data_IF_193697743165
#
_entry.id   IF_193697743165
#
_cell.length_a   1.000
_cell.length_b   1.000
_cell.length_c   1.000
_cell.angle_alpha   90.00
_cell.angle_beta   90.00
_cell.angle_gamma   90.00
#
_symmetry.space_group_name_H-M   'P 1'
#
loop_
_entity.id
_entity.type
_entity.pdbx_description
1 polymer ?
#
# COMPACT_ATOMS: atom_id res chain seq x y z
N UNK A 1 -20.22 32.59 39.01
CA UNK A 1 -20.41 31.38 38.85
C UNK A 1 -22.05 31.40 38.67
N UNK A 2 -22.20 31.99 37.06
CA UNK A 2 -23.60 32.47 36.79
C UNK A 2 -24.16 31.03 35.71
N UNK A 3 -25.49 30.73 36.21
CA UNK A 3 -26.51 30.00 35.09
C UNK A 3 -27.12 30.52 34.32
N UNK A 4 -26.23 29.70 32.73
CA UNK A 4 -27.57 30.30 31.30
C UNK A 4 -28.06 28.71 31.15
N UNK A 5 -29.26 29.47 31.19
CA UNK A 5 -30.34 28.41 30.71
C UNK A 5 -30.62 27.97 29.05
N UNK A 6 -31.16 27.19 28.81
CA UNK A 6 -31.53 26.19 27.64
C UNK A 6 -32.65 27.32 26.72
N UNK A 7 -32.21 27.45 25.67
CA UNK A 7 -33.88 27.51 24.66
C UNK A 7 -33.40 26.84 23.53
N UNK A 8 -34.72 26.07 23.36
CA UNK A 8 -35.23 25.17 21.78
C UNK A 8 -35.65 26.06 20.71
N UNK A 9 -35.43 26.08 19.51
CA UNK A 9 -36.02 26.29 18.38
C UNK A 9 -35.71 25.54 17.62
N UNK A 10 -37.02 24.58 17.20
CA UNK A 10 -37.80 24.00 16.13
C UNK A 10 -38.04 24.89 15.13
N UNK A 11 -37.59 25.27 13.76
CA UNK A 11 -38.50 25.69 12.48
C UNK A 11 -38.50 24.74 11.36
N UNK A 12 -39.25 24.75 10.79
CA UNK A 12 -39.17 23.44 9.68
C UNK A 12 -39.82 24.27 8.51
N UNK A 13 -38.98 24.21 7.34
CA UNK A 13 -39.48 24.86 6.20
C UNK A 13 -39.77 23.85 4.79
N UNK A 14 -40.75 23.08 5.29
CA UNK A 14 -40.89 22.28 3.48
C UNK A 14 -41.29 22.89 2.47
N UNK A 15 -40.25 22.49 1.43
CA UNK A 15 -40.26 22.74 0.29
C UNK A 15 -40.76 21.34 -0.66
N UNK A 16 -41.96 21.82 -1.19
CA UNK A 16 -42.23 20.48 -2.17
C UNK A 16 -42.32 21.09 -3.64
N UNK A 17 -42.16 19.77 -4.59
CA UNK A 17 -42.01 20.15 -5.91
C UNK A 17 -42.13 20.83 -7.21
N UNK A 18 -40.74 20.43 -7.49
CA UNK A 18 -41.22 20.41 -9.45
C UNK A 18 -40.27 19.17 -10.19
N UNK A 19 -40.67 18.21 -10.92
CA UNK A 19 -40.11 18.13 -11.94
C UNK A 19 -39.02 17.85 -12.41
N UNK A 20 -38.18 16.68 -12.95
CA UNK A 20 -37.94 16.72 -14.35
C UNK A 20 -36.99 14.77 -14.34
N UNK A 21 -38.48 14.16 -14.79
CA UNK A 21 -37.91 12.75 -15.36
C UNK A 21 -37.95 12.91 -16.54
N UNK A 22 -36.43 12.28 -17.40
CA UNK A 22 -36.86 12.29 -18.45
C UNK A 22 -36.14 10.68 -18.75
N UNK A 23 -37.20 10.14 -18.63
CA UNK A 23 -36.79 8.29 -19.35
C UNK A 23 -36.77 8.38 -20.43
N UNK A 24 -35.72 8.30 -21.09
CA UNK A 24 -35.82 7.14 -22.53
C UNK A 24 -36.14 6.45 -22.45
N UNK A 25 -37.20 5.90 -23.54
CA UNK A 25 -37.65 4.70 -23.82
C UNK A 25 -37.20 3.79 -24.38
N UNK A 26 -36.46 2.70 -24.30
CA UNK A 26 -36.24 1.96 -24.87
C UNK A 26 -37.23 0.80 -25.85
N UNK A 27 -37.33 0.27 -26.39
CA UNK A 27 -38.03 -1.10 -26.90
C UNK A 27 -38.01 -2.72 -26.38
N UNK A 28 -38.83 -2.88 -25.95
CA UNK A 28 -38.87 -4.03 -25.76
C UNK A 28 -38.60 -5.37 -26.38
N UNK A 29 -37.45 -5.77 -27.00
CA UNK A 29 -37.72 -7.35 -27.79
C UNK A 29 -37.44 -8.02 -26.51
N UNK A 30 -38.34 -9.04 -26.53
CA UNK A 30 -38.44 -10.28 -25.72
C UNK A 30 -37.88 -11.41 -26.63
N UNK A 31 -36.90 -12.09 -25.72
CA UNK A 31 -36.20 -13.34 -26.14
C UNK A 31 -36.51 -14.00 -24.74
N UNK A 32 -37.14 -14.79 -24.63
CA UNK A 32 -37.51 -16.24 -24.00
C UNK A 32 -36.05 -16.77 -23.72
N UNK A 33 -35.02 -16.36 -23.29
CA UNK A 33 -33.70 -17.62 -22.34
C UNK A 33 -34.56 -18.28 -21.37
N UNK A 34 -34.17 -19.67 -21.24
CA UNK A 34 -33.82 -20.57 -20.68
C UNK A 34 -32.99 -20.11 -19.50
N UNK A 35 -33.34 -19.30 -18.47
CA UNK A 35 -32.38 -19.58 -17.01
C UNK A 35 -32.25 -20.85 -16.71
N UNK A 36 -30.96 -21.91 -17.01
CA UNK A 36 -30.61 -23.32 -16.48
C UNK A 36 -29.87 -22.18 -15.25
N UNK A 37 -30.21 -22.31 -13.88
CA UNK A 37 -29.66 -21.54 -12.66
C UNK A 37 -29.33 -22.62 -12.27
N UNK A 38 -27.90 -22.96 -13.24
CA UNK A 38 -26.63 -23.62 -12.68
C UNK A 38 -26.21 -23.03 -11.11
N UNK A 39 -27.28 -23.97 -10.11
CA UNK A 39 -26.63 -23.53 -8.77
C UNK A 39 -25.27 -24.24 -8.68
N UNK A 40 -24.18 -23.59 -9.27
CA UNK A 40 -22.79 -23.86 -8.78
C UNK A 40 -22.66 -23.98 -7.20
N UNK A 41 -22.22 -25.18 -6.29
CA UNK A 41 -22.60 -25.04 -5.40
C UNK A 41 -21.25 -24.99 -4.96
N UNK A 42 -20.57 -23.90 -4.02
CA UNK A 42 -19.21 -23.58 -3.98
C UNK A 42 -18.90 -24.90 -2.94
N UNK A 43 -17.46 -25.49 -3.66
CA UNK A 43 -16.85 -26.16 -2.88
C UNK A 43 -16.86 -25.63 -1.50
N UNK A 44 -17.07 -27.58 -0.81
CA UNK A 44 -16.36 -26.76 0.33
C UNK A 44 -15.00 -26.25 0.89
N UNK A 45 -15.40 -25.33 1.71
CA UNK A 45 -14.05 -24.11 1.75
C UNK A 45 -12.99 -25.50 2.84
N UNK A 46 -11.40 -25.40 2.08
CA UNK A 46 -10.81 -26.23 2.87
C UNK A 46 -10.31 -25.51 4.24
N UNK A 47 -9.52 -26.43 5.41
CA UNK A 47 -9.08 -25.86 6.35
C UNK A 47 -8.34 -25.03 6.24
N UNK A 48 -6.91 -24.98 5.12
CA UNK A 48 -6.38 -23.97 4.61
C UNK A 48 -6.91 -22.49 4.52
N UNK A 49 -8.02 -22.75 3.44
CA UNK A 49 -8.28 -21.48 3.10
C UNK A 49 -9.29 -20.42 4.42
N UNK A 50 -9.74 -21.41 4.99
CA UNK A 50 -10.64 -21.29 6.71
C UNK A 50 -8.97 -20.46 7.29
N UNK A 51 -7.94 -21.21 7.14
CA UNK A 51 -6.43 -20.60 7.67
C UNK A 51 -6.51 -19.16 7.32
N UNK A 52 -6.30 -19.23 6.01
CA UNK A 52 -6.07 -17.60 5.37
C UNK A 52 -7.20 -16.74 6.04
N UNK A 53 -8.22 -16.92 5.76
CA UNK A 53 -9.57 -15.75 5.94
C UNK A 53 -9.66 -15.87 7.66
N UNK A 54 -8.90 -16.59 8.76
CA UNK A 54 -8.85 -16.21 9.80
C UNK A 54 -7.33 -15.40 10.05
N UNK A 55 -6.52 -15.80 9.33
CA UNK A 55 -5.01 -14.30 9.15
C UNK A 55 -6.09 -13.12 8.98
N UNK A 56 -6.47 -13.58 7.95
CA UNK A 56 -7.02 -11.82 7.43
C UNK A 56 -7.69 -11.00 8.89
N UNK A 57 -8.42 -11.80 9.01
CA UNK A 57 -9.25 -11.43 10.24
C UNK A 57 -8.38 -11.15 11.79
N UNK A 58 -7.40 -11.23 11.83
CA UNK A 58 -6.33 -11.56 12.94
C UNK A 58 -6.56 -11.91 13.79
N UNK A 59 -6.98 -13.43 13.80
CA UNK A 59 -7.28 -14.63 14.21
C UNK A 59 -6.78 -15.38 14.56
N UNK A 60 -5.32 -14.97 14.75
CA UNK A 60 -3.91 -15.76 14.29
C UNK A 60 -4.22 -17.30 15.18
N UNK A 61 -4.64 -17.43 16.73
CA UNK A 61 -4.65 -18.79 17.31
C UNK A 61 -5.37 -19.61 16.35
N UNK A 62 -6.56 -19.01 15.74
CA UNK A 62 -7.59 -19.92 15.37
C UNK A 62 -7.02 -20.54 13.92
N UNK A 63 -6.16 -19.07 13.23
CA UNK A 63 -5.48 -19.36 11.89
C UNK A 63 -4.56 -21.10 12.17
N UNK A 64 -3.83 -20.45 13.52
CA UNK A 64 -2.55 -21.70 13.80
C UNK A 64 -3.88 -23.27 14.02
N UNK A 65 -4.13 -23.13 14.56
CA UNK A 65 -4.75 -24.61 14.91
C UNK A 65 -5.82 -25.02 13.30
N UNK A 66 -6.51 -24.45 12.61
CA UNK A 66 -6.99 -24.75 11.35
C UNK A 66 -5.34 -24.94 10.39
N UNK A 67 -4.49 -24.71 10.41
CA UNK A 67 -3.25 -25.06 9.41
C UNK A 67 -2.64 -26.23 9.96
N UNK A 68 -2.65 -26.68 11.30
CA UNK A 68 -1.50 -27.64 11.60
C UNK A 68 -2.50 -28.79 11.62
N UNK A 69 -4.15 -28.60 11.34
CA UNK A 69 -5.26 -29.62 11.65
C UNK A 69 -5.75 -29.73 10.09
N UNK A 70 -5.15 -28.85 9.21
CA UNK A 70 -5.72 -29.31 7.65
C UNK A 70 -4.59 -30.71 7.05
N UNK A 71 -5.76 -31.74 7.11
CA UNK A 71 -5.34 -32.79 5.83
C UNK A 71 -4.30 -32.23 5.14
N UNK A 72 -3.30 -33.04 4.97
CA UNK A 72 -2.50 -33.14 3.44
C UNK A 72 -3.30 -33.55 2.52
N UNK A 73 -3.58 -32.93 1.75
CA UNK A 73 -4.12 -33.03 0.68
C UNK A 73 -3.17 -32.86 -0.72
N UNK A 74 -2.63 -32.29 -1.21
CA UNK A 74 -1.96 -32.14 -2.22
C UNK A 74 -0.81 -31.44 -1.82
N UNK A 75 0.52 -31.09 -2.37
CA UNK A 75 1.91 -30.80 -2.11
C UNK A 75 0.91 -29.29 -1.77
N UNK A 76 0.49 -28.56 -3.14
CA UNK A 76 0.73 -27.06 -2.76
C UNK A 76 -0.22 -27.01 -1.40
N UNK A 77 -1.19 -27.40 -0.61
CA UNK A 77 -2.22 -27.38 0.04
C UNK A 77 -1.22 -27.33 1.47
N UNK A 78 -0.51 -28.12 1.14
CA UNK A 78 0.41 -28.67 2.28
C UNK A 78 1.40 -27.54 2.58
N UNK A 79 1.91 -26.70 1.56
CA UNK A 79 2.97 -25.99 1.50
C UNK A 79 2.73 -24.55 1.89
N UNK A 80 1.45 -24.08 1.55
CA UNK A 80 0.37 -23.11 1.68
C UNK A 80 -0.05 -23.12 3.24
N UNK A 81 -0.20 -24.47 3.79
CA UNK A 81 -1.12 -24.66 5.36
C UNK A 81 0.47 -24.16 6.32
N UNK A 82 1.84 -24.54 5.51
CA UNK A 82 3.07 -24.69 6.45
C UNK A 82 2.98 -23.14 6.63
N UNK A 83 3.02 -22.30 5.69
CA UNK A 83 3.69 -20.84 5.27
C UNK A 83 2.30 -20.02 6.04
N UNK A 84 1.14 -20.54 6.34
CA UNK A 84 -0.11 -20.19 6.93
C UNK A 84 0.32 -20.25 8.54
N UNK A 85 1.11 -21.27 8.99
CA UNK A 85 1.87 -21.39 10.12
C UNK A 85 2.89 -20.52 10.44
N UNK A 86 4.08 -20.47 10.08
CA UNK A 86 4.85 -19.63 10.26
C UNK A 86 4.23 -18.42 10.31
N UNK A 87 3.21 -17.36 9.46
CA UNK A 87 2.40 -15.96 9.75
C UNK A 87 1.60 -16.19 10.85
N UNK A 88 1.27 -16.99 11.06
CA UNK A 88 0.11 -17.48 12.27
C UNK A 88 1.40 -17.15 13.88
N UNK A 89 2.52 -17.90 14.17
CA UNK A 89 3.23 -18.54 14.60
C UNK A 89 3.74 -16.68 15.36
N UNK A 90 4.09 -15.88 13.87
CA UNK A 90 4.60 -14.65 14.05
C UNK A 90 3.55 -13.15 14.51
N UNK A 91 2.26 -13.76 14.42
CA UNK A 91 1.61 -12.25 14.84
C UNK A 91 0.89 -12.87 15.85
N UNK A 92 1.04 -14.11 16.74
CA UNK A 92 0.77 -14.18 18.25
C UNK A 92 1.17 -13.62 19.02
N UNK A 93 0.06 -13.37 20.43
CA UNK A 93 0.01 -12.40 21.26
C UNK A 93 0.19 -12.93 22.65
N UNK A 94 1.42 -12.80 23.27
CA UNK A 94 2.73 -11.90 23.24
C UNK A 94 3.37 -12.59 22.11
N UNK A 95 3.86 -11.73 21.27
CA UNK A 95 5.19 -12.05 20.54
C UNK A 95 6.42 -12.05 21.27
N UNK A 96 7.21 -13.77 21.06
CA UNK A 96 8.31 -13.94 21.50
C UNK A 96 9.33 -14.70 20.91
N UNK A 97 10.66 -14.18 21.80
CA UNK A 97 12.05 -14.55 20.71
C UNK A 97 11.67 -16.00 20.01
N UNK A 98 11.07 -17.07 20.51
CA UNK A 98 10.84 -18.39 20.44
C UNK A 98 9.82 -18.54 19.49
N UNK A 99 8.84 -17.44 19.05
CA UNK A 99 7.48 -17.76 18.29
C UNK A 99 8.39 -16.74 16.77
N UNK A 100 9.35 -16.37 16.91
CA UNK A 100 10.26 -15.22 15.86
C UNK A 100 11.18 -16.75 14.77
N UNK A 101 11.89 -17.17 16.03
CA UNK A 101 12.47 -18.05 15.13
C UNK A 101 12.10 -19.24 14.73
N UNK A 102 11.13 -19.71 15.53
CA UNK A 102 10.20 -20.62 14.86
C UNK A 102 9.53 -20.51 13.61
N UNK A 103 8.72 -19.09 13.35
CA UNK A 103 8.73 -18.33 12.19
C UNK A 103 10.02 -18.58 11.21
N UNK A 104 11.04 -18.25 11.76
CA UNK A 104 11.96 -18.11 10.69
C UNK A 104 12.43 -19.94 10.41
N UNK A 105 12.37 -20.78 10.91
CA UNK A 105 12.59 -22.03 10.33
C UNK A 105 11.68 -22.46 9.97
N UNK A 106 10.12 -22.07 9.76
CA UNK A 106 9.64 -22.23 9.16
C UNK A 106 9.56 -22.25 7.80
N UNK A 107 9.78 -20.60 7.47
CA UNK A 107 10.32 -20.14 6.35
C UNK A 107 11.60 -20.85 5.45
N UNK A 108 12.70 -20.49 6.13
CA UNK A 108 13.86 -21.46 5.65
C UNK A 108 13.58 -22.56 5.21
N UNK A 109 12.93 -23.32 5.65
CA UNK A 109 12.40 -24.84 5.53
C UNK A 109 11.51 -25.14 3.79
N UNK A 110 10.51 -23.94 3.85
CA UNK A 110 9.59 -23.79 2.66
C UNK A 110 10.74 -23.22 1.46
N UNK A 111 11.67 -22.78 1.66
CA UNK A 111 12.56 -21.77 0.67
C UNK A 111 13.53 -22.93 0.16
N UNK A 112 13.89 -23.68 0.97
CA UNK A 112 14.39 -24.84 0.82
C UNK A 112 13.86 -26.05 -0.15
N UNK A 113 12.70 -26.52 0.48
CA UNK A 113 12.03 -27.34 -0.20
C UNK A 113 11.66 -27.62 -1.50
N UNK A 114 10.94 -26.20 -1.38
CA UNK A 114 9.75 -26.04 -2.75
C UNK A 114 10.79 -24.94 -3.61
N UNK A 115 11.63 -24.45 -3.98
CA UNK A 115 12.26 -23.81 -4.67
C UNK A 115 11.72 -23.34 -6.04
N UNK A 116 11.50 -22.14 -6.62
CA UNK A 116 10.55 -21.32 -7.72
C UNK A 116 9.64 -21.75 -7.24
N UNK A 117 8.98 -22.08 -6.29
CA UNK A 117 7.38 -21.93 -6.36
C UNK A 117 6.93 -20.67 -5.91
N UNK A 118 5.92 -20.15 -5.91
CA UNK A 118 4.74 -19.04 -5.48
C UNK A 118 5.35 -18.81 -3.66
N UNK A 119 5.03 -19.99 -2.98
CA UNK A 119 5.13 -20.22 -1.50
C UNK A 119 6.69 -19.90 -1.05
N UNK A 120 7.72 -20.65 -2.07
CA UNK A 120 9.14 -20.47 -1.92
C UNK A 120 9.52 -18.79 -1.52
N UNK A 121 8.42 -18.03 -2.67
CA UNK A 121 9.22 -16.84 -3.29
C UNK A 121 8.19 -16.19 -1.66
N UNK A 122 7.34 -16.50 -1.70
CA UNK A 122 6.41 -15.93 -0.28
C UNK A 122 7.18 -15.90 1.23
N UNK A 123 8.25 -17.10 1.73
CA UNK A 123 8.60 -17.45 2.50
C UNK A 123 9.84 -16.96 2.28
N UNK A 124 10.51 -16.64 1.41
CA UNK A 124 12.16 -15.45 0.82
C UNK A 124 11.85 -14.06 1.70
N UNK A 125 10.31 -13.70 0.76
CA UNK A 125 10.37 -12.42 1.22
C UNK A 125 9.55 -12.03 2.59
N UNK A 126 9.21 -12.80 3.44
CA UNK A 126 8.60 -12.69 4.97
C UNK A 126 9.84 -12.70 5.70
N UNK A 127 10.83 -13.95 5.38
CA UNK A 127 12.16 -13.80 5.61
C UNK A 127 12.41 -12.59 5.89
N UNK A 128 12.78 -12.13 4.77
CA UNK A 128 13.59 -10.50 4.70
C UNK A 128 13.05 -9.90 5.50
N UNK A 129 11.52 -9.39 5.44
CA UNK A 129 10.91 -8.40 6.04
C UNK A 129 10.73 -9.04 7.66
N UNK A 130 11.11 -10.11 8.30
CA UNK A 130 10.87 -10.46 9.63
C UNK A 130 12.38 -9.73 10.35
N UNK A 131 13.76 -10.01 9.50
CA UNK A 131 14.63 -9.86 9.76
C UNK A 131 14.86 -8.10 9.65
N UNK A 132 14.93 -7.66 8.75
CA UNK A 132 14.44 -6.27 8.58
C UNK A 132 13.36 -5.30 10.04
N UNK A 133 12.26 -6.03 10.51
CA UNK A 133 11.87 -5.07 11.10
C UNK A 133 11.73 -5.75 12.82
N UNK A 134 12.71 -7.00 12.80
CA UNK A 134 12.49 -7.93 14.59
C UNK A 134 12.54 -7.26 15.42
N UNK A 135 11.55 -7.29 15.81
CA UNK A 135 10.94 -6.62 17.45
C UNK A 135 12.30 -6.16 18.90
N UNK A 136 12.74 -7.52 18.43
CA UNK A 136 14.17 -7.16 19.68
C UNK A 136 15.23 -6.55 19.11
N UNK A 137 15.41 -6.59 17.95
CA UNK A 137 16.97 -7.00 16.81
C UNK A 137 16.49 -7.13 15.60
N UNK A 138 16.27 -5.55 15.43
CA UNK A 138 16.72 -5.64 13.98
C UNK A 138 17.91 -5.05 13.21
N UNK A 139 17.79 -6.09 12.21
CA UNK A 139 18.81 -6.00 11.14
C UNK A 139 18.38 -5.56 9.65
N UNK A 140 18.44 -4.28 9.79
CA UNK A 140 17.64 -3.52 8.20
C UNK A 140 19.26 -3.83 7.37
N UNK A 141 20.55 -4.25 7.50
CA UNK A 141 21.66 -4.34 6.74
C UNK A 141 21.27 -6.14 6.14
N UNK A 142 21.29 -6.88 6.99
CA UNK A 142 21.38 -7.93 6.71
C UNK A 142 20.19 -8.71 5.96
N UNK A 143 19.09 -7.75 6.28
CA UNK A 143 17.56 -7.62 4.77
C UNK A 143 17.72 -7.53 3.54
N UNK A 144 18.69 -6.81 3.27
CA UNK A 144 19.50 -6.34 2.24
C UNK A 144 19.74 -7.85 1.04
N UNK A 145 20.65 -8.32 1.01
CA UNK A 145 20.90 -9.44 0.61
C UNK A 145 19.72 -10.31 0.67
N UNK A 146 18.87 -10.56 1.25
CA UNK A 146 17.78 -11.26 0.83
C UNK A 146 16.71 -10.78 0.09
N UNK A 147 16.21 -9.62 0.36
CA UNK A 147 15.62 -8.41 -0.58
C UNK A 147 15.98 -8.98 -2.35
N UNK A 148 17.53 -8.69 -2.30
CA UNK A 148 17.82 -8.90 -3.50
C UNK A 148 18.04 -10.35 -4.03
N UNK A 149 18.13 -10.93 -3.40
CA UNK A 149 17.78 -12.62 -3.65
C UNK A 149 16.24 -12.57 -4.45
N UNK A 150 15.37 -12.07 -3.77
CA UNK A 150 14.14 -12.34 -4.00
C UNK A 150 14.08 -11.57 -5.41
N UNK A 151 14.31 -10.05 -5.15
CA UNK A 151 14.26 -9.32 -6.73
C UNK A 151 15.00 -10.15 -7.90
N UNK A 152 16.28 -11.07 -7.34
CA UNK A 152 17.18 -11.51 -8.53
C UNK A 152 16.39 -13.10 -9.42
N UNK A 153 15.88 -14.23 -8.30
CA UNK A 153 14.87 -14.80 -8.96
C UNK A 153 13.52 -15.02 -9.04
N UNK A 154 12.91 -13.96 -8.99
CA UNK A 154 11.50 -13.35 -9.21
C UNK A 154 11.67 -12.39 -9.54
N UNK A 155 11.83 -11.82 -10.85
CA UNK A 155 12.08 -9.80 -10.63
C UNK A 155 10.69 -9.43 -11.37
N UNK A 156 10.04 -10.66 -12.12
CA UNK A 156 9.06 -10.23 -12.88
C UNK A 156 7.63 -10.20 -12.17
N UNK A 157 7.40 -10.98 -11.03
CA UNK A 157 6.50 -11.03 -9.56
C UNK A 157 6.34 -9.86 -8.84
N UNK A 158 5.02 -9.59 -8.72
CA UNK A 158 4.93 -8.32 -7.98
C UNK A 158 5.40 -8.42 -6.79
N UNK A 159 6.11 -9.34 -5.71
CA UNK A 159 6.85 -9.79 -4.57
C UNK A 159 8.49 -9.49 -4.77
N UNK A 160 8.70 -10.14 -6.15
CA UNK A 160 9.94 -9.41 -6.42
C UNK A 160 10.29 -8.22 -6.62
N UNK A 161 9.25 -7.53 -7.44
CA UNK A 161 9.11 -6.31 -7.90
C UNK A 161 9.01 -5.06 -6.37
N UNK A 162 8.52 -5.33 -5.46
CA UNK A 162 8.71 -4.90 -4.27
C UNK A 162 9.92 -5.10 -3.15
N UNK A 163 10.09 -6.89 -3.15
CA UNK A 163 11.53 -6.88 -2.64
C UNK A 163 12.79 -6.13 -3.21
N UNK A 164 12.84 -5.49 -4.41
CA UNK A 164 13.51 -4.40 -5.13
C UNK A 164 13.50 -3.19 -4.15
N UNK A 165 12.49 -2.54 -4.20
CA UNK A 165 11.48 -1.30 -3.66
C UNK A 165 12.49 -1.53 -2.35
N UNK A 166 12.20 -2.35 -1.60
CA UNK A 166 12.89 -2.43 0.11
C UNK A 166 14.17 -2.23 -0.07
N UNK A 167 14.94 -3.24 -0.51
CA UNK A 167 16.13 -3.32 -0.87
C UNK A 167 17.01 -1.98 -1.02
N UNK A 168 16.36 -0.96 -2.52
CA UNK A 168 16.83 0.08 -2.53
C UNK A 168 16.15 1.03 -1.60
N UNK A 169 15.22 0.67 -0.43
CA UNK A 169 15.15 2.33 0.37
C UNK A 169 16.24 2.17 1.32
N UNK A 170 16.21 0.57 1.62
CA UNK A 170 16.91 0.01 3.26
C UNK A 170 18.61 0.35 2.34
N UNK A 171 19.22 0.46 1.53
CA UNK A 171 20.56 0.70 0.82
C UNK A 171 20.99 2.45 0.82
N UNK A 172 19.59 3.14 0.48
CA UNK A 172 19.49 4.72 0.28
C UNK A 172 19.27 5.72 1.74
N UNK A 173 19.01 4.90 2.91
CA UNK A 173 19.02 5.05 4.26
C UNK A 173 20.14 4.44 5.04
N UNK A 174 21.08 3.53 4.33
CA UNK A 174 21.85 3.20 5.27
C UNK A 174 23.28 3.93 5.42
N UNK A 175 23.31 4.35 6.78
CA UNK A 175 24.39 5.29 7.11
C UNK A 175 25.90 4.96 6.94
N UNK A 176 26.46 3.72 6.55
CA UNK A 176 27.57 3.36 6.07
C UNK A 176 27.72 4.04 4.51
N UNK A 177 26.46 4.10 3.98
CA UNK A 177 26.81 4.73 2.44
C UNK A 177 26.55 5.87 2.42
N UNK A 178 26.35 6.53 4.08
CA UNK A 178 25.65 8.20 3.73
C UNK A 178 26.48 9.48 3.19
N UNK A 179 28.17 8.59 2.81
CA UNK A 179 29.20 9.86 2.31
C UNK A 179 29.75 9.84 0.78
N UNK A 180 28.61 8.84 0.65
CA UNK A 180 29.63 8.49 -0.81
C UNK A 180 28.53 8.34 -1.67
N UNK A 181 28.21 8.95 -3.37
CA UNK A 181 27.49 8.44 -4.53
C UNK A 181 26.37 7.57 -3.60
N UNK A 182 25.21 8.12 -3.50
CA UNK A 182 24.40 7.18 -2.66
C UNK A 182 23.47 6.53 -3.91
N UNK A 183 22.69 5.20 -3.63
CA UNK A 183 22.77 4.62 -5.24
C UNK A 183 21.33 5.10 -5.85
N UNK A 184 21.17 6.16 -5.63
CA UNK A 184 20.07 6.81 -6.75
C UNK A 184 20.37 6.17 -8.28
N UNK A 185 21.32 6.46 -9.02
CA UNK A 185 21.34 6.53 -10.37
C UNK A 185 21.35 5.22 -10.14
N UNK A 186 21.96 4.04 -9.88
CA UNK A 186 22.11 2.44 -10.20
C UNK A 186 20.07 2.32 -9.71
N UNK A 187 19.60 2.24 -8.77
CA UNK A 187 18.17 2.21 -8.30
C UNK A 187 17.21 2.98 -9.48
N UNK A 188 17.91 4.20 -9.98
CA UNK A 188 17.02 4.57 -11.06
C UNK A 188 16.76 3.70 -11.93
N UNK A 189 17.99 3.46 -12.50
CA UNK A 189 18.62 2.62 -13.79
C UNK A 189 17.73 1.48 -14.00
N UNK A 190 17.42 0.48 -12.68
CA UNK A 190 16.73 -0.78 -12.62
C UNK A 190 15.57 -0.78 -12.25
N UNK A 191 15.18 0.72 -11.71
CA UNK A 191 13.56 0.96 -11.99
C UNK A 191 12.82 0.80 -12.74
N UNK A 192 13.49 0.76 -14.06
CA UNK A 192 12.77 0.74 -15.28
C UNK A 192 12.53 -1.01 -15.75
N UNK A 193 12.75 -1.83 -14.71
CA UNK A 193 12.20 -3.13 -14.85
C UNK A 193 10.95 -3.35 -13.75
N UNK A 194 10.33 -2.22 -13.27
CA UNK A 194 9.02 -2.31 -12.31
C UNK A 194 7.85 -2.18 -13.29
N UNK A 195 6.95 -2.95 -13.73
CA UNK A 195 5.82 -3.02 -14.70
C UNK A 195 4.48 -3.19 -13.99
N UNK A 196 4.69 -3.44 -12.27
CA UNK A 196 3.27 -3.49 -11.56
C UNK A 196 3.15 -1.90 -11.08
N UNK A 197 2.01 -1.29 -11.03
CA UNK A 197 1.88 -0.31 -11.09
C UNK A 197 1.41 0.48 -9.66
N UNK A 198 1.40 -0.85 -8.61
CA UNK A 198 1.44 -0.58 -7.07
C UNK A 198 3.21 -0.23 -6.82
N UNK A 199 3.14 -0.81 -7.28
CA UNK A 199 5.05 -1.39 -6.89
C UNK A 199 5.51 0.14 -7.47
N UNK A 200 5.50 0.41 -8.39
CA UNK A 200 5.96 1.48 -9.38
C UNK A 200 5.52 2.67 -8.49
N UNK A 201 4.21 2.77 -7.90
CA UNK A 201 3.79 4.08 -7.06
C UNK A 201 4.61 3.90 -6.04
N UNK A 202 5.34 2.56 -5.40
CA UNK A 202 5.97 2.86 -3.88
C UNK A 202 7.32 3.30 -4.33
N UNK A 203 8.05 2.83 -5.22
CA UNK A 203 9.33 3.15 -5.59
C UNK A 203 9.32 4.70 -5.96
N UNK A 204 8.63 5.78 -6.40
CA UNK A 204 8.41 6.89 -6.66
C UNK A 204 8.01 7.86 -5.28
N UNK A 205 7.29 7.12 -4.51
CA UNK A 205 7.14 7.72 -3.38
C UNK A 205 8.37 7.41 -2.66
N UNK A 206 9.20 6.21 -2.31
CA UNK A 206 10.38 6.45 -2.03
C UNK A 206 11.74 7.23 -2.36
N UNK A 207 11.40 7.34 -4.12
CA UNK A 207 12.54 8.26 -4.19
C UNK A 207 12.15 9.85 -3.97
N UNK A 208 11.34 10.15 -3.85
CA UNK A 208 10.56 11.35 -3.65
C UNK A 208 10.99 11.81 -2.13
N UNK A 209 10.86 11.08 -1.14
CA UNK A 209 11.03 11.12 0.28
C UNK A 209 12.66 11.16 0.36
N UNK A 210 13.42 10.55 -0.25
CA UNK A 210 14.84 10.13 -0.21
C UNK A 210 15.14 11.19 -1.07
N UNK A 211 15.39 11.59 -2.40
CA UNK A 211 15.61 12.87 -2.94
C UNK A 211 15.50 13.99 -2.17
N UNK A 212 14.10 14.68 -1.74
CA UNK A 212 14.19 15.13 -0.53
C UNK A 212 15.06 15.44 1.02
N UNK A 213 15.34 14.31 1.31
CA UNK A 213 15.92 13.85 2.56
C UNK A 213 17.51 14.52 2.16
N UNK A 214 18.11 14.14 0.98
CA UNK A 214 19.48 14.00 0.50
C UNK A 214 19.74 15.14 -0.21
N UNK A 215 18.71 16.33 -0.49
CA UNK A 215 18.79 17.67 -1.15
C UNK A 215 18.97 16.99 -2.72
N UNK A 216 18.90 16.17 -3.12
CA UNK A 216 18.79 16.40 -4.49
C UNK A 216 17.94 17.36 -5.58
N UNK A 217 17.56 18.39 -4.70
CA UNK A 217 17.07 19.18 -5.39
C UNK A 217 15.40 19.35 -5.52
N UNK A 218 15.01 20.36 -5.16
CA UNK A 218 13.03 19.97 -5.30
C UNK A 218 12.79 19.53 -6.42
N UNK A 219 13.29 19.72 -7.77
CA UNK A 219 13.01 19.56 -9.55
C UNK A 219 12.68 18.01 -9.52
N UNK A 220 13.89 17.25 -8.71
CA UNK A 220 14.16 16.03 -8.68
C UNK A 220 12.84 15.39 -7.81
N UNK A 221 12.68 15.28 -6.63
CA UNK A 221 11.48 15.42 -5.79
C UNK A 221 10.51 15.18 -6.43
N UNK A 222 9.82 16.63 -6.89
CA UNK A 222 8.89 16.65 -7.40
C UNK A 222 8.45 15.81 -8.31
N UNK A 223 9.20 15.76 -9.47
CA UNK A 223 9.32 14.67 -10.45
C UNK A 223 8.47 13.15 -9.87
N UNK A 224 9.18 12.51 -8.74
CA UNK A 224 8.85 11.54 -8.61
C UNK A 224 7.34 11.57 -7.55
N UNK A 225 7.09 12.66 -6.57
CA UNK A 225 5.79 13.05 -6.72
C UNK A 225 4.72 12.88 -7.45
N UNK A 226 4.90 13.72 -8.18
CA UNK A 226 3.59 13.64 -10.06
C UNK A 226 3.82 11.98 -10.29
N UNK A 227 4.90 11.81 -10.65
CA UNK A 227 4.68 9.86 -11.06
C UNK A 227 4.08 9.06 -10.21
N UNK A 228 4.56 9.46 -8.68
CA UNK A 228 3.92 8.59 -7.48
C UNK A 228 2.19 9.07 -7.60
N UNK A 229 1.68 10.27 -8.01
CA UNK A 229 0.48 10.50 -7.64
C UNK A 229 -0.62 9.97 -9.11
N UNK A 230 0.15 10.05 -10.14
CA UNK A 230 -0.32 9.68 -11.30
C UNK A 230 -0.45 8.16 -11.80
N UNK A 231 0.53 7.07 -10.93
CA UNK A 231 -0.33 5.78 -10.50
C UNK A 231 -0.78 5.71 -9.53
N UNK A 232 -1.73 6.89 -9.06
CA UNK A 232 -3.20 6.28 -8.72
C UNK A 232 -2.74 6.55 -7.16
N UNK A 233 -3.30 7.40 -5.99
CA UNK A 233 -3.03 6.78 -4.69
C UNK A 233 -3.82 6.31 -4.34
N UNK A 234 -4.58 5.26 -3.11
CA UNK A 234 -5.30 5.01 -2.80
C UNK A 234 -6.22 5.08 -1.61
N UNK A 235 -5.04 5.63 -0.43
CA UNK A 235 -5.27 6.29 0.69
C UNK A 235 -5.43 7.57 0.91
N UNK A 236 -6.76 7.98 1.30
CA UNK A 236 -6.89 9.68 1.23
C UNK A 236 -5.91 9.79 2.07
N UNK A 237 -5.21 10.12 3.19
CA UNK A 237 -4.59 10.84 3.91
C UNK A 237 -2.78 10.78 2.99
N UNK A 238 -2.71 9.51 2.43
CA UNK A 238 -1.33 9.71 2.03
C UNK A 238 -1.42 10.58 0.66
N UNK A 239 -3.02 10.37 -0.20
CA UNK A 239 -3.21 11.42 -1.60
C UNK A 239 -2.88 12.85 -0.79
N UNK A 240 -3.69 13.32 0.28
CA UNK A 240 -3.69 14.62 0.85
C UNK A 240 -2.31 15.06 0.85
N UNK A 241 -1.93 14.65 1.76
CA UNK A 241 -0.10 14.35 2.26
C UNK A 241 0.71 14.39 0.46
N UNK A 242 0.99 13.83 -0.12
CA UNK A 242 1.39 13.75 -1.35
C UNK A 242 1.04 14.87 -2.20
N UNK A 243 -0.03 15.46 -2.57
CA UNK A 243 -0.72 16.63 -3.08
C UNK A 243 -0.43 18.01 -2.17
N UNK A 244 -0.10 18.12 -0.98
CA UNK A 244 0.68 19.38 -0.15
C UNK A 244 2.42 19.29 -0.92
N UNK A 245 2.87 17.98 -0.91
CA UNK A 245 4.19 18.26 -0.95
C UNK A 245 4.51 18.75 -2.55
N UNK A 246 3.38 17.92 -3.36
CA UNK A 246 3.48 18.54 -4.70
C UNK A 246 3.28 20.38 -5.14
N UNK A 247 2.15 20.71 -4.13
CA UNK A 247 2.09 22.38 -4.46
C UNK A 247 3.05 23.13 -3.57
N UNK A 248 3.68 22.04 -2.54
CA UNK A 248 4.99 23.17 -2.28
C UNK A 248 6.00 22.79 -2.98
N UNK A 249 6.46 22.13 -3.44
CA UNK A 249 7.90 21.64 -4.26
C UNK A 249 7.11 22.57 -6.05
N UNK A 250 6.41 22.40 -6.41
CA UNK A 250 5.57 23.38 -7.86
C UNK A 250 6.09 24.97 -7.39
N UNK A 251 5.91 25.60 -6.00
CA UNK A 251 5.68 26.79 -5.58
C UNK A 251 7.19 26.75 -5.31
N UNK A 252 7.74 26.43 -4.82
CA UNK A 252 9.41 26.39 -4.49
C UNK A 252 10.20 26.64 -6.43
N UNK A 253 9.84 25.95 -7.27
CA UNK A 253 10.03 26.40 -8.20
C UNK A 253 9.43 27.07 -9.34
N UNK A 254 8.93 27.85 -8.89
CA UNK A 254 8.00 28.68 -9.77
C UNK A 254 7.22 28.42 -11.10
N UNK A 255 6.74 26.78 -10.40
CA UNK A 255 5.43 26.49 -11.45
C UNK A 255 4.31 26.48 -11.15
N UNK A 256 3.67 27.67 -11.27
CA UNK A 256 2.32 27.93 -10.91
C UNK A 256 1.15 27.24 -11.24
N UNK A 257 1.30 26.82 -12.82
CA UNK A 257 0.39 26.27 -13.05
C UNK A 257 0.19 24.74 -12.22
N UNK A 258 1.16 24.04 -12.18
CA UNK A 258 1.19 22.74 -11.26
C UNK A 258 0.85 23.02 -9.72
N UNK A 259 1.03 23.94 -9.56
CA UNK A 259 0.70 24.43 -7.41
C UNK A 259 -0.93 24.48 -7.86
N UNK A 260 -1.69 25.54 -8.77
CA UNK A 260 -2.79 26.37 -8.91
C UNK A 260 -3.30 24.53 -8.95
N UNK A 261 -3.32 23.70 -10.29
CA UNK A 261 -4.38 22.56 -10.58
C UNK A 261 -4.50 21.46 -9.15
N UNK A 262 -3.16 21.19 -8.96
CA UNK A 262 -2.98 20.04 -7.28
C UNK A 262 -3.57 21.52 -6.59
N UNK A 263 -3.71 22.17 -5.94
CA UNK A 263 -4.10 22.90 -4.91
C UNK A 263 -5.70 22.85 -5.17
N UNK A 264 -6.56 23.57 -6.38
CA UNK A 264 -7.92 23.22 -6.37
C UNK A 264 -8.15 21.80 -6.40
N UNK A 265 -7.84 20.53 -6.75
CA UNK A 265 -7.71 19.02 -6.66
C UNK A 265 -7.96 19.04 -5.26
N UNK A 266 -6.71 19.32 -4.30
CA UNK A 266 -6.81 19.11 -3.20
C UNK A 266 -7.85 19.91 -1.99
N UNK A 267 -8.21 20.75 -2.20
CA UNK A 267 -9.68 21.56 -1.41
C UNK A 267 -11.17 21.17 -2.05
N UNK A 268 -11.13 20.17 -3.56
CA UNK A 268 -11.94 19.79 -3.75
C UNK A 268 -12.17 18.28 -2.60
N UNK A 269 -11.42 17.52 -3.16
CA UNK A 269 -11.31 16.45 -2.37
C UNK A 269 -11.07 16.54 -0.69
N UNK A 270 -10.62 16.93 0.02
CA UNK A 270 -10.21 17.12 1.32
C UNK A 270 -10.55 18.28 1.94
N UNK A 271 -11.76 19.08 1.59
CA UNK A 271 -12.24 20.31 2.35
C UNK A 271 -12.50 20.57 3.77
N UNK A 272 -12.55 19.28 4.36
CA UNK A 272 -11.98 19.41 5.60
C UNK A 272 -10.89 18.96 6.32
N UNK A 273 -10.02 18.86 5.56
CA UNK A 273 -8.42 18.50 6.25
C UNK A 273 -7.24 20.59 6.63
N UNK A 274 -6.94 20.01 7.87
CA UNK A 274 -6.47 21.24 8.71
C UNK A 274 -5.60 22.36 7.72
N UNK A 275 -5.29 21.47 6.47
CA UNK A 275 -4.36 22.71 5.47
C UNK A 275 -5.43 23.51 4.53
N UNK A 276 -6.37 23.17 4.33
CA UNK A 276 -7.17 24.11 3.62
C UNK A 276 -7.05 25.27 3.56
N UNK A 277 -7.05 25.92 4.62
CA UNK A 277 -7.37 27.29 5.21
C UNK A 277 -5.75 28.16 4.17
N UNK A 278 -4.66 27.36 4.62
CA UNK A 278 -3.78 27.64 3.79
C UNK A 278 -3.03 27.29 3.28
N UNK A 279 -4.38 26.83 1.75
CA UNK A 279 -3.90 26.42 0.82
C UNK A 279 -5.21 27.53 -0.05
N UNK A 280 -6.00 27.92 0.59
CA UNK A 280 -7.21 28.82 -0.11
C UNK A 280 -6.11 30.15 0.30
N UNK A 281 -5.39 30.41 0.81
CA UNK A 281 -4.91 31.72 0.84
C UNK A 281 -3.47 31.71 -0.57
N UNK A 282 -3.20 30.71 -0.32
CA UNK A 282 -2.00 30.50 -1.01
C UNK A 282 -2.83 30.53 -2.73
N UNK A 283 -3.96 30.27 -3.19
CA UNK A 283 -4.22 30.17 -4.56
C UNK A 283 -4.91 31.89 -5.04
N UNK A 284 -5.58 32.59 -3.29
CA UNK A 284 -5.70 33.92 -3.43
C UNK A 284 -4.14 34.86 -3.95
N UNK A 285 -3.17 34.07 -3.21
CA UNK A 285 -2.19 35.48 -3.56
C UNK A 285 -1.42 34.90 -5.23
N UNK A 286 -1.72 33.65 -5.74
CA UNK A 286 -1.55 33.42 -6.94
C UNK A 286 -2.52 34.16 -7.64
N UNK A 287 -3.42 34.68 -7.74
CA UNK A 287 -4.37 35.28 -8.29
C UNK A 287 -4.05 36.79 -8.44
N UNK A 288 -3.28 37.40 -7.02
CA UNK A 288 -2.87 38.48 -7.13
C UNK A 288 -1.69 39.06 -7.88
N UNK A 289 -0.97 37.79 -8.36
CA UNK A 289 0.46 37.84 -8.85
C UNK A 289 0.26 38.01 -10.56
N UNK A 290 -1.11 37.99 -11.04
CA UNK A 290 -1.31 38.03 -12.43
C UNK A 290 -2.09 38.96 -13.15
N UNK A 291 -2.07 40.27 -11.88
CA UNK A 291 -2.34 41.79 -11.93
C UNK A 291 -1.21 42.22 -12.31
#
# INVERSE_FOLDING_TARGET
>A
MAVIRRETGTDATRVDHAGMIVTKRIPAVFLASCSIVLIAAAAPETKVDQGWDAVQNLRFREALTLFRNSPSGNRQSELSARLGEGVAILHRQPTTRDNIDDSLAIFDQLIREAPGTETSLQAAYLKARLIQLHPFEPDPAAAIPLYQDVTRYYPETVLGQFAFVKASGLQLYDPETADEDRPFESISREASLLTDPDVRRSYHLMMAEASHRFDYGYAYSLKHYLEAYDAGLTKPDLKANVLTRIIVLSQRLGDIETTRACAEVFLTEFPRDIRTTMIEDLITELDGTDS
#
